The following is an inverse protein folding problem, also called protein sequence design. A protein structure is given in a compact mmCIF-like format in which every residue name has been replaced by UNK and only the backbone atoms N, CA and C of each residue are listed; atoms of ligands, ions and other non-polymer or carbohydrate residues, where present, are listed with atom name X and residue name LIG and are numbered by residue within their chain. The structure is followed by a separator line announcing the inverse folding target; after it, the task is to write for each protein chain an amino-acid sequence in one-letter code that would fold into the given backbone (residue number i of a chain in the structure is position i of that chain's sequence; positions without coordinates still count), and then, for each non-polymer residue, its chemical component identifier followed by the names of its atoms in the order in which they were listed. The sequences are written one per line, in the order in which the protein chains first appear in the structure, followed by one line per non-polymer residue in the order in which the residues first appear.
data_IF_379694614005
#
_entry.id   IF_379694614005
#
_cell.length_a   1.000
_cell.length_b   1.000
_cell.length_c   1.000
_cell.angle_alpha   90.00
_cell.angle_beta   90.00
_cell.angle_gamma   90.00
#
_symmetry.space_group_name_H-M   'P 1'
#
loop_
_entity.id
_entity.type
_entity.pdbx_description
1 polymer ?
#
# COMPACT_ATOMS: atom_id res chain seq x y z
N UNK A 1 -39.26 -0.51 -7.99
CA UNK A 1 -38.47 0.27 -6.91
C UNK A 1 -38.04 0.20 -5.83
N UNK A 2 -36.64 0.27 -6.00
CA UNK A 2 -36.14 0.03 -4.48
C UNK A 2 -36.71 0.71 -3.37
N UNK A 3 -36.89 -0.33 -2.49
CA UNK A 3 -37.21 0.43 -1.25
C UNK A 3 -35.95 1.77 -0.40
N UNK A 4 -36.32 2.53 0.79
CA UNK A 4 -35.28 3.08 1.20
C UNK A 4 -34.14 2.10 2.23
N UNK A 5 -35.00 1.06 2.27
CA UNK A 5 -34.26 0.19 3.57
C UNK A 5 -33.12 -0.63 2.40
N UNK A 6 -33.22 -0.81 1.14
CA UNK A 6 -32.62 -1.40 0.55
C UNK A 6 -31.51 -0.51 -0.25
N UNK A 7 -31.92 0.27 -0.34
CA UNK A 7 -30.67 1.78 -0.50
C UNK A 7 -29.69 1.67 0.53
N UNK A 8 -29.95 1.89 2.09
CA UNK A 8 -29.17 2.24 3.07
C UNK A 8 -28.59 0.52 3.37
N UNK A 9 -29.01 -0.22 3.16
CA UNK A 9 -28.07 -1.48 3.15
C UNK A 9 -26.77 -1.80 1.70
N UNK A 10 -27.61 -1.32 0.67
CA UNK A 10 -26.38 -1.03 -0.22
C UNK A 10 -25.55 0.15 0.07
N UNK A 11 -25.77 1.32 0.38
CA UNK A 11 -24.76 2.01 0.98
C UNK A 11 -24.02 1.11 2.47
N UNK A 12 -24.34 0.64 3.55
CA UNK A 12 -23.55 -0.06 4.03
C UNK A 12 -22.45 -1.23 3.77
N UNK A 13 -23.21 -1.51 2.70
CA UNK A 13 -22.39 -2.26 1.95
C UNK A 13 -21.27 -1.74 1.47
N UNK A 14 -21.19 -0.69 0.62
CA UNK A 14 -20.05 -0.09 -0.02
C UNK A 14 -19.35 0.52 0.83
N UNK A 15 -19.85 1.13 1.83
CA UNK A 15 -19.04 1.73 3.23
C UNK A 15 -18.01 0.44 3.79
N UNK A 16 -18.36 -0.63 3.82
CA UNK A 16 -17.72 -1.74 4.69
C UNK A 16 -16.80 -2.34 3.50
N UNK A 17 -17.18 -2.51 1.95
CA UNK A 17 -15.66 -2.90 1.16
C UNK A 17 -14.96 -1.58 0.95
N UNK A 18 -15.32 -0.45 1.24
CA UNK A 18 -14.15 0.74 1.75
C UNK A 18 -13.55 0.71 2.12
N UNK A 19 -13.69 0.32 3.44
CA UNK A 19 -13.16 0.23 4.57
C UNK A 19 -11.95 -1.09 4.74
N UNK A 20 -12.77 -2.10 4.49
CA UNK A 20 -11.66 -2.85 4.03
C UNK A 20 -10.10 -2.98 2.96
N UNK A 21 -10.87 -2.16 2.26
CA UNK A 21 -9.78 -1.58 1.08
C UNK A 21 -8.93 -0.57 1.36
N UNK A 22 -9.43 0.02 2.46
CA UNK A 22 -8.22 1.07 3.13
C UNK A 22 -7.14 0.25 4.18
N UNK A 23 -8.09 -0.34 4.90
CA UNK A 23 -7.13 -1.55 6.00
C UNK A 23 -6.43 -2.34 5.14
N UNK A 24 -6.37 -2.52 4.13
CA UNK A 24 -5.33 -3.38 3.65
C UNK A 24 -4.46 -2.80 2.72
N UNK A 25 -4.95 -1.19 1.79
CA UNK A 25 -3.62 -0.68 1.93
C UNK A 25 -2.87 -0.23 3.19
N UNK A 26 -3.12 0.13 4.32
CA UNK A 26 -2.27 0.68 4.64
C UNK A 26 -1.71 -0.81 6.05
N UNK A 27 -1.88 -1.88 5.84
CA UNK A 27 -1.28 -3.45 6.28
C UNK A 27 0.08 -3.52 5.06
N UNK A 28 -0.33 -2.60 3.42
CA UNK A 28 0.58 -2.71 2.51
C UNK A 28 2.21 -2.06 2.88
N UNK A 29 1.42 -0.72 3.05
CA UNK A 29 2.62 0.06 3.36
C UNK A 29 3.23 0.16 4.70
N UNK A 30 2.76 -0.49 6.06
CA UNK A 30 3.51 -1.12 6.70
C UNK A 30 4.72 -1.76 6.41
N UNK A 31 4.17 -2.76 5.50
CA UNK A 31 5.25 -4.12 5.08
C UNK A 31 6.14 -2.95 4.08
N UNK A 32 5.98 -2.43 3.29
CA UNK A 32 6.64 -1.95 2.15
C UNK A 32 7.53 -0.69 3.06
N UNK A 33 7.40 -0.22 3.93
CA UNK A 33 8.20 0.54 5.08
C UNK A 33 9.12 -0.04 5.99
N UNK A 34 8.36 -1.43 6.24
CA UNK A 34 9.49 -2.61 6.61
C UNK A 34 10.50 -2.99 6.23
N UNK A 35 9.95 -3.00 4.84
CA UNK A 35 11.18 -3.85 3.73
C UNK A 35 12.45 -2.71 3.31
N UNK A 36 12.03 -1.50 3.08
CA UNK A 36 12.76 -0.53 2.88
C UNK A 36 13.81 -0.34 3.71
N UNK A 37 13.17 0.18 5.00
CA UNK A 37 14.15 0.53 6.50
C UNK A 37 14.80 -1.10 6.82
N UNK A 38 14.71 -2.17 6.44
CA UNK A 38 15.41 -3.13 6.27
C UNK A 38 16.24 -3.17 5.10
N UNK A 39 16.16 -3.18 3.66
CA UNK A 39 16.88 -2.84 2.98
C UNK A 39 17.77 -1.60 2.93
N UNK A 40 17.75 -0.41 3.62
CA UNK A 40 18.74 0.38 4.07
C UNK A 40 19.50 -0.10 5.08
N UNK A 41 19.43 -0.85 5.69
CA UNK A 41 20.17 -1.03 7.41
C UNK A 41 21.18 -2.23 6.55
N UNK A 42 21.00 -3.36 5.72
CA UNK A 42 21.84 -4.20 5.25
C UNK A 42 22.39 -3.23 4.00
N UNK A 43 22.33 -2.78 3.29
CA UNK A 43 22.89 -1.46 2.18
C UNK A 43 24.01 -1.18 3.12
N UNK A 44 23.74 -0.47 4.56
CA UNK A 44 24.69 0.25 5.26
C UNK A 44 25.59 -0.91 5.97
N UNK A 45 25.46 -1.85 6.41
CA UNK A 45 26.26 -3.02 6.51
C UNK A 45 27.07 -3.51 5.68
N UNK A 46 26.90 -3.06 4.85
CA UNK A 46 27.69 -3.43 3.34
C UNK A 46 27.44 -5.13 3.05
N UNK A 47 26.17 -5.42 3.08
CA UNK A 47 25.46 -6.76 2.54
C UNK A 47 24.69 -7.06 1.67
N UNK A 48 24.15 -5.80 1.44
CA UNK A 48 23.88 -5.36 -0.09
C UNK A 48 24.50 -4.51 -0.80
N UNK A 49 25.18 -4.96 -2.23
CA UNK A 49 26.23 -4.36 -2.76
C UNK A 49 24.64 -3.51 -4.21
N UNK A 50 24.76 -2.50 -4.38
CA UNK A 50 23.62 -1.84 -5.52
C UNK A 50 24.40 -1.93 -6.18
N UNK A 51 24.81 -3.08 -7.56
CA UNK A 51 25.27 -2.86 -8.36
C UNK A 51 24.61 -2.36 -9.81
N UNK A 52 23.02 -2.25 -9.54
CA UNK A 52 22.31 -1.02 -10.39
C UNK A 52 21.54 -0.51 -10.11
N UNK A 53 21.33 1.19 -10.50
CA UNK A 53 20.19 1.83 -10.05
C UNK A 53 19.03 1.25 -10.13
N UNK A 54 18.65 0.47 -10.67
CA UNK A 54 17.47 -0.26 -10.82
C UNK A 54 16.44 -0.77 -9.74
N UNK A 55 17.26 -1.50 -8.98
CA UNK A 55 16.55 -2.09 -7.43
C UNK A 55 16.33 -1.40 -6.55
N UNK A 56 16.82 0.07 -6.34
CA UNK A 56 16.10 1.34 -5.57
C UNK A 56 15.31 1.89 -6.31
N UNK A 57 15.25 2.28 -7.81
CA UNK A 57 14.51 2.43 -8.36
C UNK A 57 12.71 2.07 -7.84
N UNK A 58 12.78 0.48 -8.42
CA UNK A 58 11.58 -0.60 -8.40
C UNK A 58 11.22 0.00 -6.81
N UNK A 59 12.07 -0.09 -5.71
CA UNK A 59 11.26 -0.04 -4.60
C UNK A 59 10.60 1.52 -4.41
N UNK A 60 11.42 2.42 -4.46
CA UNK A 60 10.55 4.08 -5.08
C UNK A 60 9.55 3.88 -6.08
N UNK A 61 9.55 3.12 -7.48
CA UNK A 61 8.34 3.35 -7.88
C UNK A 61 6.89 2.87 -7.57
N UNK A 62 7.23 1.33 -6.54
CA UNK A 62 6.18 0.71 -5.70
C UNK A 62 5.89 1.45 -4.65
N UNK A 63 6.11 2.64 -3.73
CA UNK A 63 6.04 3.49 -3.08
C UNK A 63 5.30 4.74 -3.38
N UNK A 64 5.47 5.36 -5.27
CA UNK A 64 5.39 6.40 -5.57
C UNK A 64 3.45 6.00 -6.34
N UNK A 65 3.76 4.21 -7.09
CA UNK A 65 2.95 3.85 -7.12
C UNK A 65 0.77 3.67 -5.91
N UNK A 66 1.50 3.33 -4.52
CA UNK A 66 0.76 3.35 -3.27
C UNK A 66 0.39 4.72 -3.04
N UNK A 67 1.15 5.71 -3.24
CA UNK A 67 0.30 6.93 -2.92
C UNK A 67 -0.53 7.72 -3.79
N UNK A 68 0.09 7.14 -5.48
CA UNK A 68 -1.53 7.63 -6.26
C UNK A 68 -2.20 7.41 -6.09
N UNK A 69 -2.97 5.98 -5.76
CA UNK A 69 -3.80 5.09 -5.33
C UNK A 69 -4.74 5.26 -3.80
N UNK A 70 -4.23 7.08 -3.55
CA UNK A 70 -4.50 7.96 -2.60
C UNK A 70 -4.88 9.58 -3.19
N UNK A 71 -5.12 9.65 -4.13
CA UNK A 71 -5.00 10.81 -5.05
C UNK A 71 -6.66 10.53 -5.70
#
# INVERSE_FOLDING_TARGET
MGTPEDKDILLQYELAVMEGILESKEQYRKIVKAAIARWVKDFQDGRIEIKTVDDLRKLVELDIELQKDEL
#
